data_IF_148146554816
#
_entry.id   IF_148146554816
#
_cell.length_a   1.000
_cell.length_b   1.000
_cell.length_c   1.000
_cell.angle_alpha   90.00
_cell.angle_beta   90.00
_cell.angle_gamma   90.00
#
_symmetry.space_group_name_H-M   'P 1'
#
loop_
_entity.id
_entity.type
_entity.pdbx_description
1 polymer ?
#
# COMPACT_ATOMS: atom_id res chain seq x y z
N UNK A 1 -18.41 -52.42 -18.06
CA UNK A 1 -17.52 -52.13 -18.75
C UNK A 1 -17.93 -50.90 -18.64
N UNK A 2 -19.05 -49.80 -19.17
CA UNK A 2 -19.34 -48.35 -18.89
C UNK A 2 -19.41 -47.61 -17.46
N UNK A 3 -19.24 -48.23 -16.38
CA UNK A 3 -19.00 -47.09 -15.13
C UNK A 3 -17.51 -46.89 -15.33
N UNK A 4 -16.52 -47.35 -16.15
CA UNK A 4 -14.67 -46.95 -15.65
C UNK A 4 -14.89 -46.32 -16.56
N UNK A 5 -15.17 -45.71 -17.57
CA UNK A 5 -15.12 -44.94 -18.87
C UNK A 5 -16.14 -43.57 -18.13
N UNK A 6 -16.82 -43.33 -16.91
CA UNK A 6 -17.52 -42.15 -16.98
C UNK A 6 -16.20 -41.51 -15.71
N UNK A 7 -15.75 -42.18 -15.18
CA UNK A 7 -14.48 -41.90 -13.91
C UNK A 7 -13.62 -41.75 -14.69
N UNK A 8 -13.34 -41.83 -15.74
CA UNK A 8 -11.64 -41.00 -16.45
C UNK A 8 -12.26 -39.72 -16.76
N UNK A 9 -13.30 -39.76 -17.41
CA UNK A 9 -13.62 -38.05 -18.42
C UNK A 9 -13.66 -37.19 -17.28
N UNK A 10 -14.18 -37.57 -15.78
CA UNK A 10 -14.39 -36.60 -15.06
C UNK A 10 -13.16 -35.94 -14.03
N UNK A 11 -11.79 -36.79 -14.28
CA UNK A 11 -10.41 -36.21 -14.27
C UNK A 11 -9.75 -35.57 -14.80
N UNK A 12 -10.47 -34.93 -16.31
CA UNK A 12 -9.68 -34.44 -17.24
C UNK A 12 -9.98 -32.70 -17.13
N UNK A 13 -11.07 -32.44 -16.21
CA UNK A 13 -11.60 -31.15 -16.18
C UNK A 13 -10.93 -30.46 -15.01
N UNK A 14 -10.28 -30.59 -14.31
CA UNK A 14 -9.50 -30.33 -13.64
C UNK A 14 -8.35 -29.31 -13.94
N UNK A 15 -8.85 -28.14 -13.69
CA UNK A 15 -8.09 -26.91 -13.32
C UNK A 15 -7.29 -26.21 -14.28
N UNK A 16 -7.24 -25.62 -15.60
CA UNK A 16 -6.66 -24.54 -15.81
C UNK A 16 -6.61 -23.60 -14.82
N UNK A 17 -5.72 -23.43 -13.80
CA UNK A 17 -4.87 -22.61 -13.02
C UNK A 17 -4.51 -21.91 -14.10
N UNK A 18 -4.68 -20.42 -14.41
CA UNK A 18 -4.10 -19.39 -14.77
C UNK A 18 -3.84 -18.77 -13.56
N UNK A 19 -2.30 -19.37 -13.31
CA UNK A 19 -1.64 -18.46 -12.50
C UNK A 19 -0.92 -17.24 -12.89
N UNK A 20 -1.80 -15.97 -12.83
CA UNK A 20 -0.81 -14.92 -13.08
C UNK A 20 0.37 -14.34 -12.08
N UNK A 21 2.01 -14.47 -13.08
CA UNK A 21 2.68 -14.47 -12.26
C UNK A 21 2.57 -12.64 -11.55
N UNK A 22 3.02 -12.90 -10.14
CA UNK A 22 3.53 -11.70 -9.15
C UNK A 22 4.62 -11.69 -8.65
N UNK A 23 5.24 -10.65 -9.09
CA UNK A 23 6.73 -10.40 -8.53
C UNK A 23 6.10 -9.28 -7.30
N UNK A 24 6.54 -9.53 -6.36
CA UNK A 24 6.54 -9.03 -4.97
C UNK A 24 8.22 -8.63 -4.75
N UNK A 25 8.18 -6.51 -4.59
CA UNK A 25 9.75 -6.52 -4.32
C UNK A 25 9.86 -5.59 -3.13
N UNK A 26 10.01 -5.63 -2.12
CA UNK A 26 9.97 -4.84 -0.92
C UNK A 26 11.04 -4.52 -0.68
N UNK A 27 11.26 -3.00 -0.57
CA UNK A 27 12.31 -2.25 -0.19
C UNK A 27 13.45 -2.31 -1.12
N UNK A 28 13.49 -1.89 -2.12
CA UNK A 28 14.25 -1.81 -3.57
C UNK A 28 15.66 -1.72 -2.79
N UNK A 29 16.59 -2.09 -2.60
CA UNK A 29 18.47 -1.49 -1.99
C UNK A 29 19.00 -1.01 -3.14
N UNK A 30 18.91 -1.63 -4.62
CA UNK A 30 19.65 -1.30 -5.64
C UNK A 30 18.96 0.03 -6.39
N UNK A 31 20.17 0.71 -7.25
CA UNK A 31 20.09 1.82 -8.05
C UNK A 31 18.94 1.66 -9.10
N UNK A 32 18.81 0.28 -9.28
CA UNK A 32 18.23 -0.16 -10.47
C UNK A 32 17.79 -1.53 -9.97
N UNK A 33 16.13 -1.42 -10.29
CA UNK A 33 15.35 -3.07 -9.91
C UNK A 33 15.40 -3.57 -11.17
N UNK A 34 15.70 -5.00 -11.19
CA UNK A 34 15.63 -5.71 -12.34
C UNK A 34 14.34 -6.92 -12.46
N UNK A 35 13.56 -6.28 -13.42
CA UNK A 35 12.53 -7.23 -13.46
C UNK A 35 12.48 -8.13 -14.76
N UNK A 36 11.78 -9.58 -14.45
CA UNK A 36 11.63 -10.30 -16.21
C UNK A 36 10.30 -9.83 -16.57
N UNK A 37 9.98 -9.34 -17.65
CA UNK A 37 8.94 -8.80 -18.34
C UNK A 37 8.62 -9.61 -19.73
N UNK A 38 6.88 -9.89 -19.97
CA UNK A 38 6.63 -10.28 -21.09
C UNK A 38 6.90 -10.17 -22.28
N UNK A 39 7.65 -10.21 -23.76
CA UNK A 39 8.11 -9.69 -24.53
C UNK A 39 6.86 -9.23 -25.84
N UNK A 40 5.66 -10.24 -25.52
CA UNK A 40 4.79 -10.16 -26.07
C UNK A 40 3.51 -9.86 -25.54
N UNK A 41 3.08 -9.67 -24.14
CA UNK A 41 1.77 -9.17 -23.51
C UNK A 41 2.04 -8.11 -22.65
N UNK A 42 1.15 -7.26 -22.13
CA UNK A 42 1.07 -6.04 -21.21
C UNK A 42 1.17 -6.59 -19.96
N UNK A 43 2.35 -6.25 -19.36
CA UNK A 43 3.07 -6.31 -17.70
C UNK A 43 2.34 -4.86 -17.10
N UNK A 44 2.08 -4.92 -15.99
CA UNK A 44 2.07 -3.98 -14.89
C UNK A 44 2.74 -3.95 -13.59
N UNK A 45 3.32 -2.40 -13.00
CA UNK A 45 4.05 -2.27 -12.30
C UNK A 45 3.51 -1.28 -11.76
N UNK A 46 3.38 -1.55 -10.53
CA UNK A 46 2.58 -1.20 -9.14
C UNK A 46 3.44 -0.22 -8.21
N UNK A 47 3.57 1.07 -7.94
CA UNK A 47 4.32 1.86 -7.31
C UNK A 47 3.56 2.24 -6.03
N UNK A 48 4.24 2.41 -4.90
CA UNK A 48 3.81 2.62 -4.02
C UNK A 48 2.81 4.13 -3.74
N UNK A 49 3.71 5.39 -4.82
CA UNK A 49 2.84 6.22 -4.89
C UNK A 49 2.89 6.54 -6.21
N UNK A 50 2.14 7.44 -6.97
CA UNK A 50 1.89 8.05 -7.69
C UNK A 50 2.86 8.52 -8.72
N UNK A 51 2.72 8.07 -9.85
CA UNK A 51 3.51 8.40 -11.26
C UNK A 51 3.09 10.39 -11.73
N UNK A 52 4.25 10.54 -11.29
CA UNK A 52 4.25 11.73 -12.25
C UNK A 52 4.95 12.21 -13.73
N UNK A 53 5.68 11.12 -13.78
CA UNK A 53 6.74 11.02 -15.27
C UNK A 53 7.52 10.06 -15.37
N UNK A 54 7.86 9.22 -16.51
CA UNK A 54 8.86 8.24 -17.03
C UNK A 54 9.78 9.17 -18.32
N UNK A 55 11.27 8.53 -18.08
CA UNK A 55 11.90 8.80 -18.91
C UNK A 55 12.48 7.56 -19.10
N UNK A 56 12.74 6.78 -20.96
CA UNK A 56 13.23 5.75 -21.08
C UNK A 56 13.27 6.21 -22.39
N UNK A 57 14.33 5.03 -23.50
CA UNK A 57 14.80 5.11 -24.88
C UNK A 57 13.78 4.67 -25.71
N UNK A 58 13.37 5.68 -26.11
CA UNK A 58 11.95 4.92 -27.29
C UNK A 58 12.65 4.28 -28.64
N UNK A 59 13.27 4.17 -28.90
CA UNK A 59 14.23 3.18 -29.88
C UNK A 59 13.77 1.66 -29.25
N UNK A 60 13.68 1.40 -28.31
CA UNK A 60 13.47 0.13 -28.32
C UNK A 60 12.34 -0.33 -28.18
N UNK A 61 11.20 0.61 -28.69
CA UNK A 61 9.84 0.18 -29.16
C UNK A 61 9.22 -0.62 -28.35
N UNK A 62 8.98 -0.01 -27.20
CA UNK A 62 8.57 0.10 -26.25
C UNK A 62 7.37 0.84 -25.74
N UNK A 63 6.43 0.57 -25.09
CA UNK A 63 4.84 1.69 -24.96
C UNK A 63 4.78 1.42 -23.66
N UNK A 64 4.65 2.63 -22.38
CA UNK A 64 4.19 2.83 -21.55
C UNK A 64 2.40 3.68 -21.55
N UNK A 65 1.90 3.28 -20.24
CA UNK A 65 0.76 3.92 -20.50
C UNK A 65 0.52 4.00 -19.22
N UNK A 66 0.20 5.64 -18.30
CA UNK A 66 0.54 5.31 -16.43
C UNK A 66 -1.15 5.92 -16.13
N UNK A 67 -1.22 5.20 -15.23
CA UNK A 67 -2.61 5.38 -14.73
C UNK A 67 -2.40 5.37 -12.85
N UNK A 68 -2.35 6.95 -12.46
CA UNK A 68 -1.88 7.11 -10.76
C UNK A 68 -0.73 6.32 -11.06
N UNK A 69 -0.69 5.49 -9.29
CA UNK A 69 0.40 5.10 -9.27
C UNK A 69 0.94 3.29 -10.35
N UNK A 70 0.07 2.90 -11.49
CA UNK A 70 0.09 1.89 -11.69
C UNK A 70 0.53 2.13 -13.24
N UNK A 71 1.91 1.62 -14.08
CA UNK A 71 2.25 1.43 -15.41
C UNK A 71 2.18 0.52 -15.88
N UNK A 72 1.46 0.50 -17.24
CA UNK A 72 1.44 -0.96 -18.25
C UNK A 72 2.18 -0.70 -19.43
N UNK A 73 3.04 -1.41 -19.12
CA UNK A 73 4.45 -1.58 -20.50
C UNK A 73 3.64 -2.69 -21.28
N UNK A 74 4.53 -2.41 -22.55
CA UNK A 74 4.27 -3.31 -23.87
C UNK A 74 5.38 -2.96 -24.90
N UNK A 75 6.22 -4.01 -24.93
CA UNK A 75 6.55 -4.36 -26.15
C UNK A 75 5.83 -4.54 -27.33
N UNK A 76 6.28 -3.59 -28.70
CA UNK A 76 5.62 -3.19 -29.88
C UNK A 76 6.60 -4.53 -30.94
N UNK A 77 6.05 -5.37 -31.54
CA UNK A 77 6.58 -6.50 -32.21
C UNK A 77 7.25 -5.49 -33.94
N UNK A 78 8.00 -6.52 -34.32
CA UNK A 78 8.35 -5.85 -35.64
C UNK A 78 7.51 -6.57 -36.40
N UNK A 79 7.43 -5.95 -37.24
CA UNK A 79 6.21 -6.77 -38.39
C UNK A 79 6.97 -6.66 -39.71
N UNK A 80 6.68 -7.94 -40.08
CA UNK A 80 7.23 -9.18 -41.58
C UNK A 80 6.18 -8.98 -42.49
N UNK A 81 5.83 -8.01 -43.46
CA UNK A 81 5.39 -8.13 -44.57
C UNK A 81 5.74 -9.23 -44.97
N UNK A 82 4.86 -10.32 -45.71
CA UNK A 82 5.13 -11.24 -46.78
C UNK A 82 4.81 -10.63 -48.05
N UNK A 83 6.09 -10.28 -49.26
CA UNK A 83 5.52 -9.53 -49.99
C UNK A 83 6.20 -10.59 -51.07
N UNK A 84 5.02 -10.45 -52.36
CA UNK A 84 5.46 -11.70 -53.72
C UNK A 84 5.83 -10.32 -55.08
N UNK A 85 7.01 -10.62 -55.41
CA UNK A 85 7.14 -9.69 -56.63
C UNK A 85 6.15 -10.23 -57.92
N UNK A 86 5.42 -9.25 -58.68
CA UNK A 86 4.77 -9.55 -59.68
C UNK A 86 5.20 -8.70 -60.73
N UNK A 87 6.02 -8.97 -61.52
CA UNK A 87 6.78 -8.02 -62.55
C UNK A 87 7.96 -7.09 -61.74
N UNK A 88 7.49 -5.87 -62.32
CA UNK A 88 8.55 -4.50 -61.60
C UNK A 88 7.72 -3.96 -60.38
N UNK A 89 6.23 -4.41 -59.89
CA UNK A 89 5.64 -4.35 -58.90
C UNK A 89 6.27 -5.33 -57.50
N UNK A 90 5.77 -4.86 -56.11
CA UNK A 90 5.91 -5.53 -55.28
C UNK A 90 4.27 -5.50 -54.80
N UNK A 91 3.53 -6.54 -54.47
CA UNK A 91 2.54 -6.88 -54.02
C UNK A 91 2.27 -7.45 -52.64
N UNK A 92 2.04 -6.86 -51.44
CA UNK A 92 1.77 -7.42 -50.35
C UNK A 92 0.64 -8.65 -50.17
N UNK A 93 1.52 -9.91 -49.84
CA UNK A 93 0.46 -11.15 -50.09
C UNK A 93 0.46 -11.99 -48.25
N UNK A 94 -0.72 -12.03 -47.86
CA UNK A 94 -1.31 -12.68 -46.22
C UNK A 94 -0.63 -11.49 -45.66
N UNK A 95 -1.33 -12.35 -44.52
CA UNK A 95 -1.28 -11.36 -43.15
C UNK A 95 0.30 -11.29 -42.36
N UNK A 96 0.39 -9.91 -41.79
CA UNK A 96 1.89 -9.43 -41.48
C UNK A 96 1.94 -10.74 -40.17
N UNK A 97 3.33 -11.07 -40.03
CA UNK A 97 4.11 -12.12 -38.86
C UNK A 97 4.40 -10.80 -38.28
N UNK A 98 4.00 -11.07 -36.81
CA UNK A 98 4.35 -10.15 -35.79
C UNK A 98 5.63 -11.10 -35.21
N UNK A 99 6.94 -10.60 -35.29
CA UNK A 99 8.18 -10.96 -34.49
C UNK A 99 8.22 -9.91 -33.08
N UNK A 100 8.30 -11.08 -32.25
CA UNK A 100 8.49 -10.25 -30.54
C UNK A 100 9.92 -10.87 -30.11
N UNK A 101 10.76 -11.38 -30.34
CA UNK A 101 12.11 -11.93 -30.21
C UNK A 101 12.99 -10.83 -30.71
N UNK A 102 12.92 -9.94 -30.89
CA UNK A 102 13.60 -8.25 -31.09
C UNK A 102 13.29 -7.24 -29.93
N UNK A 103 12.68 -7.41 -29.08
CA UNK A 103 12.55 -7.00 -27.67
C UNK A 103 14.30 -7.04 -26.88
N UNK A 104 14.69 -6.00 -26.46
CA UNK A 104 15.75 -5.72 -25.82
C UNK A 104 15.69 -5.26 -24.66
N UNK A 105 16.33 -5.81 -23.72
CA UNK A 105 16.46 -4.79 -22.22
C UNK A 105 16.72 -3.63 -21.76
N UNK A 106 15.69 -2.82 -21.32
CA UNK A 106 15.63 -1.53 -21.17
C UNK A 106 15.37 -0.84 -20.11
N UNK A 107 16.07 -0.02 -19.71
CA UNK A 107 15.87 1.24 -18.19
C UNK A 107 14.88 1.95 -18.28
N UNK A 108 14.27 2.24 -17.31
CA UNK A 108 13.27 2.86 -17.15
C UNK A 108 13.02 3.50 -15.78
N UNK A 109 13.27 4.83 -16.11
CA UNK A 109 12.91 5.90 -14.54
C UNK A 109 11.91 6.36 -14.39
N UNK A 110 11.16 6.11 -13.10
CA UNK A 110 10.02 6.37 -12.81
C UNK A 110 9.70 7.27 -11.73
N UNK A 111 9.78 8.58 -12.55
CA UNK A 111 9.32 9.57 -11.37
C UNK A 111 8.38 9.91 -10.25
N UNK A 112 8.18 9.52 -9.44
CA UNK A 112 7.17 9.28 -8.17
C UNK A 112 6.90 10.83 -7.74
N UNK A 113 5.93 10.91 -6.69
CA UNK A 113 5.65 11.77 -5.96
C UNK A 113 6.56 11.53 -4.84
N UNK A 114 7.29 10.88 -4.32
CA UNK A 114 8.26 10.35 -3.45
C UNK A 114 9.85 10.37 -3.77
N UNK A 115 10.07 9.86 -4.72
CA UNK A 115 11.54 9.36 -5.73
C UNK A 115 11.62 8.98 -6.54
N UNK A 116 12.39 8.83 -7.52
CA UNK A 116 12.79 8.12 -8.49
C UNK A 116 12.84 6.86 -8.60
N UNK A 117 12.47 6.04 -9.35
CA UNK A 117 12.44 4.40 -9.57
C UNK A 117 13.20 3.89 -10.69
N UNK A 118 14.57 3.29 -10.46
CA UNK A 118 15.15 2.90 -12.11
C UNK A 118 14.69 1.97 -12.21
N UNK A 119 14.05 1.12 -13.25
CA UNK A 119 13.83 0.08 -13.25
C UNK A 119 14.17 -0.51 -15.06
N UNK A 120 14.75 -1.75 -14.41
CA UNK A 120 15.47 -2.45 -15.94
C UNK A 120 14.55 -3.50 -16.34
N UNK A 121 14.38 -3.51 -17.22
CA UNK A 121 13.60 -4.47 -17.89
C UNK A 121 13.92 -5.49 -18.25
N UNK A 122 13.83 -7.39 -18.54
CA UNK A 122 14.41 -7.96 -18.98
C UNK A 122 13.49 -8.92 -20.20
N UNK A 123 12.78 -8.35 -21.14
CA UNK A 123 12.01 -9.20 -21.98
C UNK A 123 11.94 -10.83 -22.43
N UNK A 124 11.25 -11.68 -21.58
CA UNK A 124 11.22 -13.00 -22.15
C UNK A 124 9.97 -13.84 -22.68
N UNK A 125 9.71 -14.73 -23.42
CA UNK A 125 8.65 -15.44 -23.40
C UNK A 125 8.02 -16.12 -22.59
N UNK A 126 6.98 -15.14 -21.58
CA UNK A 126 6.56 -15.41 -20.58
C UNK A 126 5.23 -14.55 -20.90
N UNK A 127 4.23 -15.35 -19.75
CA UNK A 127 3.14 -14.87 -19.74
C UNK A 127 3.15 -13.25 -19.03
N UNK A 128 1.71 -12.53 -18.99
CA UNK A 128 2.34 -11.14 -18.23
C UNK A 128 2.25 -11.50 -16.88
N UNK A 129 3.51 -10.11 -16.64
CA UNK A 129 3.92 -10.14 -15.60
C UNK A 129 3.08 -9.08 -14.34
N UNK A 130 2.82 -9.21 -13.18
CA UNK A 130 2.57 -8.33 -12.36
C UNK A 130 3.22 -7.89 -11.65
N UNK A 131 3.91 -6.76 -11.22
CA UNK A 131 5.34 -6.58 -10.50
C UNK A 131 4.68 -5.10 -8.98
N UNK A 132 4.83 -5.50 -8.15
CA UNK A 132 4.52 -4.68 -7.09
C UNK A 132 5.60 -3.77 -6.47
N UNK A 133 5.91 -3.05 -6.25
CA UNK A 133 7.11 -2.46 -5.40
C UNK A 133 6.81 -1.70 -4.00
N UNK A 134 6.61 -2.32 -3.00
CA UNK A 134 6.63 -1.47 -1.68
C UNK A 134 8.23 -1.26 -1.49
N UNK A 135 7.84 -0.13 -1.11
CA UNK A 135 8.84 1.19 -0.54
C UNK A 135 8.32 1.63 0.58
N UNK A 136 8.50 1.34 1.84
CA UNK A 136 8.56 1.44 3.23
C UNK A 136 9.46 2.18 3.78
N UNK A 137 10.36 2.41 2.87
CA UNK A 137 11.18 3.82 2.98
C UNK A 137 10.15 4.83 2.59
N UNK A 138 9.94 4.93 1.69
CA UNK A 138 9.53 6.20 1.35
C UNK A 138 8.49 6.38 1.86
N UNK A 139 7.69 5.53 2.61
CA UNK A 139 6.11 5.87 3.57
C UNK A 139 6.91 6.38 4.34
N UNK A 140 7.60 5.76 5.08
CA UNK A 140 8.14 6.11 6.30
C UNK A 140 9.16 7.61 6.38
N UNK A 141 9.74 7.82 5.73
CA UNK A 141 10.37 9.37 5.10
C UNK A 141 8.62 10.27 4.83
N UNK A 142 7.99 10.23 4.07
CA UNK A 142 6.62 11.18 4.27
C UNK A 142 6.11 10.96 6.03
N UNK A 143 5.92 10.25 6.59
CA UNK A 143 5.09 9.95 8.10
C UNK A 143 6.01 10.87 8.69
N UNK A 144 7.48 10.74 8.54
CA UNK A 144 8.26 11.46 9.15
C UNK A 144 8.49 13.05 8.95
N UNK A 145 8.29 13.51 8.12
CA UNK A 145 8.35 14.79 7.04
C UNK A 145 6.91 15.26 8.13
N UNK A 146 6.16 14.80 8.22
CA UNK A 146 4.80 15.02 8.73
C UNK A 146 4.89 15.62 10.58
N UNK A 147 5.89 14.41 11.24
CA UNK A 147 5.63 14.41 12.49
C UNK A 147 7.13 15.15 12.88
N UNK A 148 7.62 16.06 12.04
CA UNK A 148 8.96 16.59 12.68
C UNK A 148 8.82 18.33 11.58
N UNK A 149 8.10 18.61 10.86
CA UNK A 149 7.73 20.19 10.21
C UNK A 149 7.40 20.75 11.30
N UNK A 150 6.46 20.21 11.79
CA UNK A 150 5.92 21.48 13.39
C UNK A 150 7.03 21.30 14.57
N UNK A 151 7.08 22.46 15.23
CA UNK A 151 7.49 21.77 16.62
C UNK A 151 6.61 20.55 17.50
N UNK A 152 7.05 20.35 18.43
CA UNK A 152 6.45 19.19 19.37
C UNK A 152 5.17 19.34 19.86
N UNK A 153 4.56 20.40 20.24
CA UNK A 153 3.41 20.79 21.06
C UNK A 153 2.47 20.28 20.05
N UNK A 154 2.59 21.12 18.49
CA UNK A 154 1.96 21.41 17.29
C UNK A 154 1.73 20.36 16.67
N UNK A 155 2.56 19.24 16.51
CA UNK A 155 2.75 17.85 16.01
C UNK A 155 1.83 16.93 16.75
N UNK A 156 1.54 17.12 18.30
CA UNK A 156 1.13 16.22 19.13
C UNK A 156 -0.20 16.29 18.61
N UNK A 157 -0.51 17.88 19.06
CA UNK A 157 -1.95 18.40 18.65
C UNK A 157 -3.10 18.49 17.31
N UNK A 158 -1.49 18.25 15.99
CA UNK A 158 -2.51 17.57 14.74
C UNK A 158 -3.20 16.41 14.80
N UNK A 159 -2.13 15.48 15.62
CA UNK A 159 -2.02 13.67 15.46
C UNK A 159 -3.46 13.73 16.33
N UNK A 160 -3.48 14.19 17.15
CA UNK A 160 -5.09 14.39 18.29
C UNK A 160 -5.77 14.98 17.56
N UNK A 161 -5.99 16.12 17.13
CA UNK A 161 -7.20 16.08 16.45
C UNK A 161 -7.71 15.98 14.99
N UNK A 162 -6.59 15.31 14.46
CA UNK A 162 -7.33 14.70 13.11
C UNK A 162 -7.80 12.87 13.93
N UNK A 163 -7.32 12.45 14.74
CA UNK A 163 -7.84 11.03 15.29
C UNK A 163 -8.99 11.38 16.26
N UNK A 164 -9.67 12.87 16.78
CA UNK A 164 -10.95 12.92 16.86
C UNK A 164 -11.98 13.23 16.29
N UNK A 165 -11.48 13.58 15.04
CA UNK A 165 -12.43 14.20 14.10
C UNK A 165 -13.02 12.83 13.33
N UNK A 166 -12.30 11.32 14.10
CA UNK A 166 -12.18 10.30 12.79
C UNK A 166 -11.39 10.09 11.72
N UNK A 167 -10.75 11.21 11.65
CA UNK A 167 -9.65 10.89 10.42
C UNK A 167 -8.47 9.98 10.81
N UNK A 168 -7.66 10.00 9.66
CA UNK A 168 -6.50 9.31 9.96
C UNK A 168 -5.55 10.43 9.87
N UNK A 169 -4.03 10.49 10.72
CA UNK A 169 -3.14 10.88 10.58
C UNK A 169 -1.95 10.91 9.56
N UNK A 170 -2.02 11.69 8.56
CA UNK A 170 -1.01 11.50 7.38
C UNK A 170 0.43 10.65 7.10
N UNK A 171 -0.26 9.64 6.07
CA UNK A 171 0.65 8.78 6.24
C UNK A 171 0.90 7.29 7.37
N UNK A 172 -0.24 7.99 8.66
CA UNK A 172 -0.78 6.55 9.43
C UNK A 172 -1.58 5.60 9.23
N UNK A 173 -1.09 3.90 9.76
CA UNK A 173 -1.23 2.87 9.76
C UNK A 173 -2.72 2.68 10.28
N UNK A 174 -3.73 2.78 10.39
CA UNK A 174 -4.88 2.43 11.19
C UNK A 174 -4.75 0.89 11.42
N UNK A 175 -4.80 0.25 12.59
CA UNK A 175 -4.89 -0.62 13.23
C UNK A 175 -6.30 -0.66 13.89
N UNK A 176 -7.63 -1.24 13.51
CA UNK A 176 -8.87 -1.55 14.78
C UNK A 176 -8.32 -2.65 15.31
N UNK A 177 -8.57 -2.36 16.81
CA UNK A 177 -8.40 -3.05 18.05
C UNK A 177 -9.52 -3.29 18.96
N UNK A 178 -10.60 -3.49 18.80
CA UNK A 178 -11.73 -3.12 19.36
C UNK A 178 -11.70 -4.32 20.74
N UNK A 179 -11.43 -3.52 21.59
CA UNK A 179 -11.31 -4.49 22.50
C UNK A 179 -12.00 -3.74 24.05
N UNK A 180 -12.63 -4.44 25.06
CA UNK A 180 -13.18 -3.74 26.30
C UNK A 180 -11.47 -3.87 26.60
N UNK A 181 -11.22 -2.99 27.84
CA UNK A 181 -10.00 -2.74 28.99
C UNK A 181 -10.34 -3.09 30.50
N UNK A 182 -9.49 -2.84 30.80
CA UNK A 182 -10.02 -3.09 32.58
C UNK A 182 -10.59 -1.80 32.89
N UNK A 183 -11.85 -1.89 33.05
CA UNK A 183 -12.70 -0.35 33.77
C UNK A 183 -12.03 0.15 35.41
N UNK A 184 -11.73 1.21 35.15
CA UNK A 184 -12.18 1.82 36.34
C UNK A 184 -13.30 2.37 37.18
N UNK A 185 -13.45 2.61 38.45
CA UNK A 185 -14.46 2.53 39.21
C UNK A 185 -15.98 2.92 39.04
N UNK A 186 -15.61 4.22 38.22
CA UNK A 186 -16.96 4.91 37.58
C UNK A 186 -17.25 4.65 36.58
N UNK A 187 -16.43 4.28 35.33
CA UNK A 187 -16.10 4.07 34.17
C UNK A 187 -15.70 3.14 33.47
N UNK A 188 -16.32 2.71 32.28
CA UNK A 188 -15.39 1.77 31.72
C UNK A 188 -15.03 2.30 30.28
N UNK A 189 -14.02 1.44 30.03
CA UNK A 189 -12.71 1.88 28.86
C UNK A 189 -13.00 1.15 27.79
N UNK A 190 -13.17 1.61 26.84
CA UNK A 190 -13.07 0.44 25.48
C UNK A 190 -11.88 0.64 24.29
N UNK A 191 -10.96 0.11 23.70
CA UNK A 191 -9.92 0.71 22.92
C UNK A 191 -10.43 0.12 21.62
N UNK A 192 -10.84 1.39 20.90
CA UNK A 192 -11.14 1.39 19.70
C UNK A 192 -9.78 1.40 18.42
N UNK A 193 -9.24 2.24 18.48
CA UNK A 193 -8.03 1.96 17.33
C UNK A 193 -6.62 2.18 17.71
N UNK A 194 -5.94 1.87 17.04
CA UNK A 194 -4.28 2.16 16.87
C UNK A 194 -3.96 3.00 15.72
N UNK A 195 -3.63 4.31 15.44
CA UNK A 195 -2.93 5.13 14.72
C UNK A 195 -1.26 5.07 14.72
N UNK A 196 -0.25 4.31 13.94
CA UNK A 196 1.11 3.98 14.19
C UNK A 196 1.39 4.97 12.91
N UNK A 197 1.90 5.73 13.39
CA UNK A 197 3.40 6.43 12.60
C UNK A 197 4.73 6.23 12.80
N UNK A 198 5.94 6.81 12.21
CA UNK A 198 7.00 6.73 12.76
C UNK A 198 7.69 6.84 13.77
N UNK A 199 7.54 7.95 14.31
CA UNK A 199 7.50 8.44 15.88
C UNK A 199 6.87 8.12 16.65
N UNK A 200 5.51 8.43 16.56
CA UNK A 200 4.74 8.58 17.40
C UNK A 200 3.39 7.50 16.87
N UNK A 201 2.49 7.28 18.26
CA UNK A 201 1.54 6.18 17.63
C UNK A 201 0.49 6.65 18.78
N UNK A 202 -0.94 6.80 18.51
CA UNK A 202 -2.16 7.24 19.01
C UNK A 202 -3.20 6.32 19.42
N UNK A 203 -3.62 6.38 20.37
CA UNK A 203 -4.42 5.23 21.09
C UNK A 203 -5.15 5.75 21.21
N UNK A 204 -6.58 5.52 20.47
CA UNK A 204 -7.69 6.42 20.70
C UNK A 204 -8.85 5.29 21.64
N UNK A 205 -9.20 5.75 22.34
CA UNK A 205 -10.21 4.94 23.45
C UNK A 205 -11.42 5.76 23.46
N UNK A 206 -12.41 4.72 24.31
CA UNK A 206 -13.98 5.28 24.02
C UNK A 206 -14.10 5.25 25.80
N UNK A 207 -14.45 5.95 26.68
CA UNK A 207 -14.72 6.11 27.91
C UNK A 207 -16.63 6.37 27.63
N UNK A 208 -17.18 5.93 28.80
CA UNK A 208 -18.18 5.68 29.37
C UNK A 208 -18.42 5.72 30.87
N UNK A 209 -19.41 6.79 31.43
CA UNK A 209 -19.58 7.03 32.40
C UNK A 209 -20.40 5.84 32.68
N UNK A 210 -20.53 5.00 33.62
CA UNK A 210 -21.13 3.97 34.73
C UNK A 210 -22.23 4.57 35.62
N UNK A 211 -22.25 5.58 36.32
CA UNK A 211 -23.17 6.19 36.84
C UNK A 211 -24.22 7.21 36.85
N UNK A 212 -24.96 7.82 37.43
CA UNK A 212 -25.99 8.49 36.97
C UNK A 212 -25.45 9.91 37.39
N UNK A 213 -23.84 10.40 37.74
CA UNK A 213 -23.58 11.60 38.62
C UNK A 213 -22.55 12.36 37.21
N UNK A 214 -22.13 13.20 37.27
CA UNK A 214 -21.32 13.91 36.15
C UNK A 214 -20.14 13.39 36.70
N UNK A 215 -18.94 13.19 35.80
CA UNK A 215 -17.66 13.00 36.77
C UNK A 215 -16.70 13.83 35.35
N UNK A 216 -15.57 14.61 36.23
CA UNK A 216 -14.35 14.81 35.26
C UNK A 216 -12.79 13.73 35.65
N UNK A 217 -12.76 13.83 34.47
CA UNK A 217 -11.79 12.81 34.16
C UNK A 217 -10.48 13.21 34.48
N UNK A 218 -9.97 12.34 35.20
CA UNK A 218 -8.20 12.88 35.42
C UNK A 218 -7.66 12.19 34.38
N UNK A 219 -6.55 13.13 33.48
CA UNK A 219 -5.52 12.31 32.52
C UNK A 219 -4.72 11.57 33.01
N UNK A 220 -3.95 11.58 34.58
CA UNK A 220 -3.37 10.60 35.03
C UNK A 220 -3.81 9.10 34.94
N UNK A 221 -4.93 9.02 35.20
CA UNK A 221 -5.60 7.49 35.11
C UNK A 221 -5.67 6.86 33.89
N UNK A 222 -5.05 7.45 32.94
CA UNK A 222 -5.01 6.85 31.50
C UNK A 222 -4.13 6.01 31.29
N UNK A 223 -3.14 6.50 31.84
CA UNK A 223 -1.51 6.18 31.82
C UNK A 223 -0.95 4.91 32.08
N UNK A 224 -2.43 4.35 32.93
CA UNK A 224 -2.28 2.80 32.90
C UNK A 224 -2.49 1.93 31.57
N UNK A 225 -3.46 2.96 30.91
CA UNK A 225 -3.22 2.13 29.33
C UNK A 225 -2.39 2.31 28.46
N UNK A 226 -1.66 2.98 28.65
CA UNK A 226 -0.59 3.39 27.83
C UNK A 226 0.63 2.17 28.26
N UNK A 227 1.26 1.89 27.31
CA UNK A 227 2.10 0.52 27.54
C UNK A 227 3.47 1.11 27.94
N UNK A 228 3.39 2.23 27.43
CA UNK A 228 4.83 3.09 27.44
C UNK A 228 4.52 4.86 28.14
N UNK A 229 5.46 5.31 28.34
CA UNK A 229 5.14 6.84 28.87
C UNK A 229 4.49 7.49 27.78
N UNK A 230 3.49 7.75 28.05
CA UNK A 230 2.63 8.99 27.28
C UNK A 230 3.21 10.07 26.92
N UNK A 231 3.27 10.57 25.66
CA UNK A 231 3.60 12.02 25.42
C UNK A 231 2.06 13.03 25.86
N UNK A 232 1.02 12.80 25.28
CA UNK A 232 0.13 13.05 25.57
C UNK A 232 -1.03 12.28 26.19
N UNK A 233 -1.76 13.10 26.98
CA UNK A 233 -3.17 12.49 26.98
C UNK A 233 -4.32 13.48 26.79
N UNK A 234 -5.03 13.51 25.77
CA UNK A 234 -5.85 13.95 25.76
C UNK A 234 -7.37 13.65 25.98
N UNK A 235 -8.62 14.68 26.54
CA UNK A 235 -9.44 14.34 26.81
C UNK A 235 -10.61 14.91 25.83
N UNK A 236 -11.89 14.11 25.46
CA UNK A 236 -12.27 14.93 24.56
C UNK A 236 -14.09 14.42 25.01
N UNK A 237 -14.89 15.58 25.87
CA UNK A 237 -16.25 15.31 25.92
C UNK A 237 -17.23 15.39 24.77
N UNK A 238 -18.21 14.63 24.67
CA UNK A 238 -19.37 14.81 23.29
C UNK A 238 -19.66 16.02 24.24
N UNK A 239 -20.70 17.01 23.30
CA UNK A 239 -21.70 18.27 23.93
C UNK A 239 -21.15 19.11 24.34
N UNK A 240 -19.64 19.60 23.96
CA UNK A 240 -18.80 20.41 24.68
C UNK A 240 -18.61 21.10 25.66
N UNK A 241 -19.03 19.89 26.71
CA UNK A 241 -18.98 20.22 28.00
C UNK A 241 -17.43 20.06 28.53
N UNK A 242 -16.90 20.42 29.71
CA UNK A 242 -15.84 19.81 30.30
C UNK A 242 -15.84 18.64 31.31
N UNK A 243 -16.83 18.47 31.01
CA UNK A 243 -16.94 16.93 32.33
C UNK A 243 -17.78 16.24 31.56
N UNK A 244 -17.76 14.60 31.59
CA UNK A 244 -18.36 13.11 31.30
C UNK A 244 -19.81 13.28 31.66
N UNK A 245 -20.92 13.60 31.22
CA UNK A 245 -21.80 13.66 31.49
C UNK A 245 -23.19 11.83 32.28
N UNK A 246 -24.04 12.19 32.88
CA UNK A 246 -24.46 10.69 33.69
C UNK A 246 -24.49 9.62 32.45
N UNK A 247 -24.05 8.44 32.15
CA UNK A 247 -23.96 7.58 31.52
C UNK A 247 -23.65 8.11 30.27
N UNK A 248 -23.36 8.96 29.61
CA UNK A 248 -22.42 9.71 28.04
C UNK A 248 -21.14 8.87 28.10
N UNK A 249 -20.46 9.37 27.29
CA UNK A 249 -19.29 8.88 26.58
C UNK A 249 -18.54 10.27 26.22
N UNK A 250 -17.17 9.86 26.44
CA UNK A 250 -15.68 10.79 26.23
C UNK A 250 -14.80 10.01 25.25
N UNK A 251 -13.81 10.61 24.19
CA UNK A 251 -12.95 9.87 23.59
C UNK A 251 -11.36 10.24 24.64
N UNK A 252 -11.24 9.45 24.60
CA UNK A 252 -9.69 9.67 24.97
C UNK A 252 -8.39 9.30 24.22
N UNK A 253 -7.55 9.97 23.98
CA UNK A 253 -6.07 10.06 22.45
C UNK A 253 -5.17 10.02 23.77
N UNK A 254 -4.59 8.98 23.49
CA UNK A 254 -3.18 8.84 23.99
C UNK A 254 -1.96 9.11 23.31
N UNK A 255 -1.04 9.49 22.77
CA UNK A 255 -0.13 9.54 22.06
C UNK A 255 0.93 8.36 23.16
N UNK A 256 1.88 7.76 22.51
CA UNK A 256 3.29 7.53 22.65
C UNK A 256 3.89 7.19 21.44
N UNK A 257 5.67 6.89 22.46
CA UNK A 257 6.53 6.41 20.99
C UNK A 257 5.95 5.34 20.46
N UNK A 258 5.83 5.63 19.53
CA UNK A 258 6.03 4.13 18.36
C UNK A 258 7.06 2.87 18.88
N UNK A 259 6.78 1.95 18.94
CA UNK A 259 7.50 1.04 19.20
C UNK A 259 8.18 0.65 17.85
N UNK A 260 9.68 0.36 17.60
CA UNK A 260 10.28 -0.62 16.49
C UNK A 260 10.31 -1.95 16.82
N UNK A 261 9.90 -2.33 15.74
CA UNK A 261 9.68 -4.03 15.22
C UNK A 261 11.13 -4.44 15.69
N UNK A 262 11.11 -4.87 17.10
CA UNK A 262 12.38 -6.23 17.10
C UNK A 262 11.86 -6.74 15.93
N UNK A 263 12.56 -7.12 15.00
CA UNK A 263 12.92 -8.58 14.14
C UNK A 263 13.63 -9.36 15.01
N UNK A 264 12.28 -10.29 15.97
CA UNK A 264 13.07 -11.24 16.36
C UNK A 264 13.35 -12.57 14.90
N UNK A 265 14.79 -12.86 15.62
CA UNK A 265 15.67 -13.60 14.45
C UNK A 265 14.77 -14.59 14.92
N UNK A 266 14.04 -15.41 14.13
CA UNK A 266 13.65 -16.99 14.37
C UNK A 266 15.31 -17.28 12.77
#
# INVERSE_FOLDING_TARGET
MIKKIITIIAFCLGSFNFLFATTIIDNPTSDSIEVNVSNKMVNRIVFPSKILDTSYSQEVGLVIQVYGNEAFIRYQPKIKEKVKKVGNNVEIVGEPEYIYDTAKPTEIFFITETKTYSVALHPKSIDSETIIINDFRAEKQEILKYETEDNYITTLSKITESVLKGGTPQGYKVKERPKKLKDLKDISVSYVNLYEGVLYSAHLLEVKNKTKEALILNPKEFIAYAKDSPKSISIYYDNEVNHLLPLGYAKVVIITKTKKETKDKK
#
